data_IF_048966879683
#
_entry.id   IF_048966879683
#
_cell.length_a   1.000
_cell.length_b   1.000
_cell.length_c   1.000
_cell.angle_alpha   90.00
_cell.angle_beta   90.00
_cell.angle_gamma   90.00
#
_symmetry.space_group_name_H-M   'P 1'
#
loop_
_entity.id
_entity.type
_entity.pdbx_description
1 polymer ?
#
# COMPACT_ATOMS: atom_id res chain seq x y z
N UNK A 1 -10.82 13.05 -6.63
CA UNK A 1 -9.70 11.81 -6.47
C UNK A 1 -10.43 10.58 -5.80
N UNK A 2 -10.86 9.71 -7.23
CA UNK A 2 -11.77 8.44 -6.60
C UNK A 2 -10.79 7.47 -6.64
N UNK A 3 -10.46 7.53 -5.12
CA UNK A 3 -9.13 6.72 -4.27
C UNK A 3 -10.20 5.16 -4.65
N UNK A 4 -9.53 3.79 -5.36
CA UNK A 4 -10.03 2.61 -5.42
C UNK A 4 -10.32 2.08 -3.98
N UNK A 5 -11.93 1.60 -3.62
CA UNK A 5 -11.63 0.68 -2.87
C UNK A 5 -10.95 -0.63 -2.68
N UNK A 6 -10.16 -0.72 -3.11
CA UNK A 6 -8.81 -1.40 -2.98
C UNK A 6 -8.13 -1.01 -2.43
N UNK A 7 -7.32 0.18 -2.15
CA UNK A 7 -6.71 0.40 -0.98
C UNK A 7 -6.81 0.65 -0.49
N UNK A 8 -8.33 1.59 -0.36
CA UNK A 8 -8.84 1.18 1.22
C UNK A 8 -8.43 0.16 2.22
N UNK A 9 -9.07 -0.96 1.39
CA UNK A 9 -9.37 -2.28 1.96
C UNK A 9 -7.42 -2.36 2.36
N UNK A 10 -6.31 -1.97 1.64
CA UNK A 10 -4.80 -1.97 1.86
C UNK A 10 -4.83 -1.44 3.51
N UNK A 11 -5.31 -0.25 3.85
CA UNK A 11 -5.09 0.77 4.94
C UNK A 11 -5.83 0.29 5.86
N UNK A 12 -6.59 -0.40 5.67
CA UNK A 12 -7.90 -0.86 6.39
C UNK A 12 -7.05 -2.12 7.28
N UNK A 13 -6.39 -2.96 6.25
CA UNK A 13 -5.61 -4.19 6.99
C UNK A 13 -3.98 -3.78 7.53
N UNK A 14 -3.54 -2.84 7.20
CA UNK A 14 -2.13 -2.42 7.46
C UNK A 14 -2.52 -1.18 9.17
N UNK A 15 -3.77 -0.91 9.33
CA UNK A 15 -4.68 -0.65 10.52
C UNK A 15 -4.86 -2.10 11.37
N UNK A 16 -5.31 -2.72 10.89
CA UNK A 16 -5.38 -3.85 11.95
C UNK A 16 -4.03 -4.14 12.39
N UNK A 17 -3.08 -4.68 11.76
CA UNK A 17 -1.92 -4.77 11.60
C UNK A 17 -1.93 -4.14 13.10
N UNK A 18 -1.49 -2.76 12.83
CA UNK A 18 -0.92 -1.73 13.74
C UNK A 18 -1.67 -1.88 14.95
N UNK A 19 -3.07 -1.89 14.96
CA UNK A 19 -3.54 -2.38 16.00
C UNK A 19 -3.07 -3.67 16.90
N UNK A 20 -2.56 -4.92 16.31
CA UNK A 20 -2.07 -5.60 16.75
C UNK A 20 -0.84 -5.61 17.64
N UNK A 21 0.23 -4.80 16.88
CA UNK A 21 1.31 -4.63 17.16
C UNK A 21 1.11 -3.72 18.70
N UNK A 22 0.43 -2.94 19.04
CA UNK A 22 -0.33 -2.31 20.03
C UNK A 22 -0.34 -3.51 21.25
N UNK A 23 -0.89 -4.01 21.48
CA UNK A 23 -1.64 -5.07 21.93
C UNK A 23 -0.45 -6.08 22.17
N UNK A 24 0.11 -6.66 21.17
CA UNK A 24 1.43 -7.65 21.64
C UNK A 24 2.60 -6.69 22.76
N UNK A 25 2.30 -5.05 22.31
CA UNK A 25 3.01 -4.40 23.63
C UNK A 25 2.65 -4.74 24.95
N UNK A 26 1.06 -4.54 25.01
CA UNK A 26 0.32 -4.90 26.47
C UNK A 26 0.98 -6.44 26.73
N UNK A 27 1.16 -7.37 25.91
CA UNK A 27 1.18 -8.73 26.33
C UNK A 27 2.76 -8.81 27.03
N UNK A 28 3.81 -8.00 26.85
CA UNK A 28 5.16 -8.33 27.31
C UNK A 28 5.84 -9.44 26.02
N UNK A 29 5.73 -9.04 24.76
CA UNK A 29 6.34 -9.40 23.92
C UNK A 29 7.45 -9.18 23.21
N UNK A 30 8.04 -10.08 22.75
CA UNK A 30 9.63 -9.68 22.42
C UNK A 30 10.13 -8.74 21.24
N UNK A 31 10.75 -8.05 21.34
CA UNK A 31 11.64 -6.54 20.62
C UNK A 31 11.38 -7.04 19.37
N UNK A 32 12.09 -8.72 19.18
CA UNK A 32 12.36 -9.08 17.79
C UNK A 32 10.81 -9.23 16.96
N UNK A 33 9.81 -9.47 17.61
CA UNK A 33 8.56 -10.02 17.08
C UNK A 33 7.61 -8.88 16.79
N UNK A 34 7.91 -7.81 17.62
CA UNK A 34 7.65 -6.32 17.18
C UNK A 34 7.94 -5.81 16.11
N UNK A 35 9.41 -6.04 16.10
CA UNK A 35 10.52 -5.69 14.64
C UNK A 35 9.71 -6.34 13.60
N UNK A 36 9.29 -7.60 13.81
CA UNK A 36 8.68 -8.71 12.54
C UNK A 36 7.40 -7.94 12.03
N UNK A 37 6.77 -7.67 12.94
CA UNK A 37 5.15 -7.28 12.37
C UNK A 37 5.17 -5.90 11.96
N UNK A 38 6.36 -4.98 12.73
CA UNK A 38 6.35 -3.64 11.89
C UNK A 38 7.47 -3.17 9.88
N UNK A 39 7.96 -4.38 10.34
CA UNK A 39 8.49 -4.62 9.02
C UNK A 39 7.32 -5.08 7.76
N UNK A 40 6.24 -6.07 8.69
CA UNK A 40 5.61 -6.27 7.67
C UNK A 40 4.73 -5.12 7.19
N UNK A 41 4.40 -4.35 8.05
CA UNK A 41 3.10 -3.70 8.31
C UNK A 41 4.22 -2.02 6.98
N UNK A 42 5.23 -1.68 7.44
CA UNK A 42 6.33 -0.84 6.60
C UNK A 42 6.20 -1.57 4.74
N UNK A 43 6.09 -2.81 4.83
CA UNK A 43 6.36 -3.23 3.12
C UNK A 43 4.57 -3.31 2.80
N UNK A 44 3.56 -3.63 3.90
CA UNK A 44 2.15 -3.15 3.13
C UNK A 44 1.92 -1.96 2.77
N UNK A 45 2.43 -0.90 3.21
CA UNK A 45 2.53 0.53 3.49
C UNK A 45 3.42 1.23 2.09
N UNK A 46 4.69 0.73 1.72
CA UNK A 46 5.58 1.02 0.93
C UNK A 46 4.87 0.52 -0.72
N UNK A 47 3.99 -0.88 -0.71
CA UNK A 47 3.14 -0.90 -1.53
C UNK A 47 2.00 -0.30 -1.85
N UNK A 48 1.52 0.17 -0.99
CA UNK A 48 0.22 1.10 -1.08
C UNK A 48 0.30 2.24 -1.76
N UNK A 49 1.93 2.95 -1.35
CA UNK A 49 2.24 3.88 -1.92
C UNK A 49 2.62 3.80 -3.04
N UNK A 50 3.44 2.98 -3.68
CA UNK A 50 3.84 2.88 -5.02
C UNK A 50 2.61 2.52 -6.05
N UNK A 51 1.21 1.70 -5.70
CA UNK A 51 0.08 1.91 -6.45
C UNK A 51 -0.58 2.81 -6.50
N UNK A 52 -0.58 3.86 -4.98
CA UNK A 52 -1.65 5.23 -5.25
C UNK A 52 -0.10 6.10 -6.16
N UNK A 53 1.24 6.51 -6.00
CA UNK A 53 1.51 7.33 -7.14
C UNK A 53 1.25 6.56 -8.61
N UNK A 54 1.64 5.51 -8.72
CA UNK A 54 1.45 4.97 -9.92
C UNK A 54 -0.05 5.49 -10.77
N UNK A 55 -1.32 5.56 -10.01
CA UNK A 55 -2.18 6.24 -10.64
C UNK A 55 -2.42 7.71 -10.46
N UNK A 56 -2.02 8.07 -9.71
CA UNK A 56 -1.85 9.82 -9.79
C UNK A 56 -0.65 10.08 -10.90
N UNK A 57 -0.06 9.08 -11.46
CA UNK A 57 0.83 9.32 -12.18
C UNK A 57 0.31 9.32 -13.76
N UNK A 58 -0.53 8.30 -13.71
CA UNK A 58 -1.72 7.52 -15.24
C UNK A 58 -2.54 8.56 -15.15
N UNK A 59 -3.62 9.46 -14.51
CA UNK A 59 -4.09 10.19 -14.15
C UNK A 59 -4.20 11.49 -14.79
N UNK A 60 -2.47 11.90 -14.32
CA UNK A 60 -1.82 13.32 -15.19
C UNK A 60 -1.35 13.15 -16.35
N UNK A 61 -0.80 11.70 -16.75
CA UNK A 61 -0.85 11.36 -18.25
C UNK A 61 -2.23 12.07 -19.07
N UNK A 62 -3.06 10.99 -19.08
CA UNK A 62 -4.20 11.30 -19.41
C UNK A 62 -5.48 12.58 -19.70
N UNK A 63 -5.03 13.19 -18.61
CA UNK A 63 -5.82 14.39 -18.63
C UNK A 63 -5.03 15.65 -19.14
N UNK A 64 -3.25 15.35 -19.39
CA UNK A 64 -2.61 16.65 -19.56
C UNK A 64 -2.34 16.48 -21.26
N UNK A 65 -2.63 14.62 -21.76
CA UNK A 65 -2.69 14.60 -23.24
C UNK A 65 -4.01 14.17 -23.87
N UNK A 66 -5.37 14.21 -22.62
CA UNK A 66 -6.56 14.45 -23.56
C UNK A 66 -6.57 12.69 -23.79
N UNK A 67 -5.67 11.32 -23.52
CA UNK A 67 -5.45 9.77 -23.74
C UNK A 67 -5.98 9.48 -22.98
N UNK A 68 -6.79 8.12 -23.02
CA UNK A 68 -6.78 7.10 -21.62
C UNK A 68 -6.22 6.07 -22.22
N UNK A 69 -5.78 5.32 -20.96
CA UNK A 69 -4.57 4.39 -21.14
C UNK A 69 -5.66 3.05 -20.61
N UNK A 70 -5.61 2.19 -21.81
CA UNK A 70 -5.89 1.13 -21.10
C UNK A 70 -5.39 0.05 -20.28
N UNK A 71 -5.64 -0.99 -19.60
CA UNK A 71 -4.42 -2.13 -19.58
C UNK A 71 -3.51 -1.90 -18.48
N UNK A 72 -3.36 -1.04 -17.69
CA UNK A 72 -2.81 -0.43 -16.56
C UNK A 72 -1.95 -1.44 -15.62
N UNK A 73 -3.03 -2.38 -15.37
CA UNK A 73 -2.80 -3.46 -13.81
C UNK A 73 -2.03 -4.11 -14.39
N UNK A 74 -1.38 -4.52 -15.23
CA UNK A 74 0.29 -5.32 -15.57
C UNK A 74 1.37 -4.41 -15.19
N UNK A 75 1.34 -3.58 -15.84
CA UNK A 75 2.47 -2.15 -15.83
C UNK A 75 2.48 -1.64 -13.84
N UNK A 76 1.08 -1.67 -13.58
CA UNK A 76 1.21 -1.57 -11.60
C UNK A 76 1.72 -2.66 -11.18
N UNK A 77 1.56 -3.67 -11.54
CA UNK A 77 2.10 -5.03 -10.85
C UNK A 77 3.31 -4.98 -10.69
N UNK A 78 4.34 -4.75 -12.20
CA UNK A 78 5.72 -4.58 -11.96
C UNK A 78 6.00 -3.73 -11.26
N UNK A 79 5.65 -2.77 -11.24
CA UNK A 79 6.56 -1.70 -9.85
C UNK A 79 5.94 -2.08 -8.72
N UNK A 80 5.45 -2.88 -8.23
CA UNK A 80 4.63 -3.20 -7.07
C UNK A 80 5.61 -4.06 -6.64
N UNK A 81 5.85 -5.49 -7.76
CA UNK A 81 6.66 -6.83 -7.37
C UNK A 81 7.97 -6.41 -7.77
N UNK A 82 8.14 -5.37 -7.80
CA UNK A 82 9.86 -5.65 -7.98
C UNK A 82 10.83 -4.89 -6.52
N UNK A 83 10.21 -5.45 -5.40
CA UNK A 83 10.25 -5.11 -3.90
C UNK A 83 10.57 -6.48 -3.33
#
# INVERSE_FOLDING_TARGET
MKCDDTLKNRLKRAHGQMKGVIQMMENDTTCMDLLTQLKAIRSSIDKTIGILTTQNLIQTIEHKFNVKIDDINEAVDLVVKGK
#
